data_IF_986680197277
#
_entry.id   IF_986680197277
#
_cell.length_a   1.000
_cell.length_b   1.000
_cell.length_c   1.000
_cell.angle_alpha   90.00
_cell.angle_beta   90.00
_cell.angle_gamma   90.00
#
_symmetry.space_group_name_H-M   'P 1'
#
loop_
_entity.id
_entity.type
_entity.pdbx_description
1 polymer ?
#
# COMPACT_ATOMS: atom_id res chain seq x y z
N UNK A 1 -2.59 19.72 6.41
CA UNK A 1 -2.66 19.78 7.62
C UNK A 1 -1.42 18.01 7.83
N UNK A 2 0.27 18.08 8.20
CA UNK A 2 0.66 16.97 8.27
C UNK A 2 0.00 15.99 9.51
N UNK A 3 0.00 14.75 8.88
CA UNK A 3 -0.32 14.34 10.39
C UNK A 3 0.38 14.22 11.67
N UNK A 4 1.01 14.60 12.19
CA UNK A 4 2.61 14.23 12.53
C UNK A 4 2.72 13.32 13.23
N UNK A 5 3.10 12.41 13.28
CA UNK A 5 3.10 11.07 13.66
C UNK A 5 3.60 9.82 13.03
N UNK A 6 3.01 10.03 11.84
CA UNK A 6 3.22 8.32 10.90
C UNK A 6 4.22 9.18 9.50
N UNK A 7 4.97 8.60 9.67
CA UNK A 7 6.73 8.17 8.81
C UNK A 7 6.08 8.04 7.22
N UNK A 8 5.31 6.89 6.94
CA UNK A 8 5.20 6.31 5.75
C UNK A 8 3.71 6.03 5.57
N UNK A 9 2.97 6.30 4.20
CA UNK A 9 1.90 5.56 3.71
C UNK A 9 1.87 4.57 2.80
N UNK A 10 1.03 3.65 3.06
CA UNK A 10 1.62 2.56 2.76
C UNK A 10 -0.10 1.59 1.76
N UNK A 11 -0.14 1.48 0.68
CA UNK A 11 -1.32 0.94 0.11
C UNK A 11 -1.26 -0.56 0.33
N UNK A 12 -2.00 -1.55 0.18
CA UNK A 12 -2.32 -2.77 0.04
C UNK A 12 -3.43 -3.58 -0.37
N UNK A 13 -3.14 -3.98 -1.87
CA UNK A 13 -4.28 -4.89 -2.30
C UNK A 13 -4.93 -5.54 -1.89
N UNK A 14 -6.34 -6.38 -1.96
CA UNK A 14 -6.95 -7.07 -0.82
C UNK A 14 -8.08 -7.75 -1.48
N UNK A 15 -8.31 -8.70 -1.13
CA UNK A 15 -9.72 -8.95 -0.88
C UNK A 15 -10.74 -9.54 -0.60
N UNK A 16 -9.99 -9.36 1.14
CA UNK A 16 -11.07 -9.76 2.28
C UNK A 16 -11.01 -8.91 3.47
N UNK A 17 -9.70 -7.97 3.18
CA UNK A 17 -8.87 -7.18 3.83
C UNK A 17 -8.43 -7.24 5.21
N UNK A 18 -8.05 -8.63 5.07
CA UNK A 18 -7.48 -9.57 5.96
C UNK A 18 -5.74 -9.83 5.32
N UNK A 19 -5.93 -9.96 3.88
CA UNK A 19 -5.01 -10.99 3.45
C UNK A 19 -4.57 -9.92 2.15
N UNK A 20 -3.45 -10.18 2.06
CA UNK A 20 -2.56 -9.50 0.96
C UNK A 20 -3.03 -10.00 -0.63
N UNK A 21 -3.41 -9.49 -1.63
CA UNK A 21 -4.11 -10.07 -2.71
C UNK A 21 -2.81 -10.53 -3.47
N UNK A 22 -3.03 -12.19 -3.90
CA UNK A 22 -1.84 -12.89 -4.75
C UNK A 22 -2.41 -12.02 -6.48
N UNK A 23 -3.46 -11.56 -6.71
CA UNK A 23 -4.41 -11.46 -7.88
C UNK A 23 -3.59 -10.15 -8.10
N UNK A 24 -3.60 -9.98 -9.60
CA UNK A 24 -2.91 -8.76 -10.44
C UNK A 24 -3.56 -7.32 -9.80
N UNK A 25 -2.82 -6.53 -9.67
CA UNK A 25 -3.19 -5.16 -9.08
C UNK A 25 -4.73 -4.57 -9.55
N UNK A 26 -5.12 -5.16 -11.02
CA UNK A 26 -5.63 -4.83 -11.51
C UNK A 26 -7.12 -5.51 -10.79
N UNK A 27 -7.26 -6.57 -10.58
CA UNK A 27 -8.07 -7.64 -10.49
C UNK A 27 -8.37 -7.47 -9.14
N UNK A 28 -7.71 -6.74 -8.27
CA UNK A 28 -8.33 -6.95 -6.66
C UNK A 28 -9.33 -5.61 -6.56
N UNK A 29 -10.32 -5.87 -5.78
CA UNK A 29 -11.77 -5.55 -5.25
C UNK A 29 -11.46 -4.41 -4.71
N UNK A 30 -10.61 -4.24 -4.01
CA UNK A 30 -10.07 -3.27 -3.24
C UNK A 30 -8.53 -2.93 -2.90
N UNK A 31 -8.01 -1.42 -2.08
CA UNK A 31 -7.12 -1.30 -1.71
C UNK A 31 -7.51 -0.87 -0.31
N UNK A 32 -6.34 -0.99 0.44
CA UNK A 32 -6.58 -0.69 2.14
C UNK A 32 -5.26 0.59 2.01
N UNK A 33 -5.11 1.81 2.92
CA UNK A 33 -4.50 2.81 2.77
C UNK A 33 -4.11 2.64 4.60
N UNK A 34 -2.89 2.35 5.11
CA UNK A 34 -2.31 2.26 6.03
C UNK A 34 -1.41 3.50 6.10
N UNK A 35 -1.62 4.54 7.15
CA UNK A 35 -0.30 5.42 7.74
C UNK A 35 0.27 4.66 8.79
N UNK A 36 1.99 4.26 8.49
CA UNK A 36 2.59 3.61 9.07
C UNK A 36 3.67 4.60 10.17
N UNK A 37 4.02 4.61 11.39
CA UNK A 37 5.09 5.01 12.21
C UNK A 37 6.20 4.28 12.57
N UNK A 38 7.22 4.32 13.19
CA UNK A 38 8.41 3.24 13.61
C UNK A 38 7.60 2.39 14.75
N UNK A 39 6.10 3.05 15.27
CA UNK A 39 5.49 2.46 16.66
C UNK A 39 4.25 1.55 16.55
N UNK A 40 3.53 2.16 15.28
CA UNK A 40 1.83 1.57 15.08
C UNK A 40 1.78 1.81 13.85
N UNK A 41 0.86 1.34 13.44
CA UNK A 41 -0.19 1.73 11.81
C UNK A 41 -1.39 2.16 12.40
N UNK A 42 -1.87 3.06 11.17
CA UNK A 42 -3.43 2.96 11.42
C UNK A 42 -4.32 3.01 9.79
N UNK A 43 -4.92 2.25 9.85
CA UNK A 43 -5.78 2.80 8.50
C UNK A 43 -6.26 3.94 8.23
N UNK A 44 -6.19 4.26 7.32
CA UNK A 44 -6.28 5.91 6.66
C UNK A 44 -7.41 5.86 5.98
N UNK A 45 -7.50 4.45 5.45
CA UNK A 45 -8.65 4.63 4.35
C UNK A 45 -8.79 2.88 3.40
N UNK A 46 -9.75 2.80 2.88
CA UNK A 46 -10.46 1.85 2.12
C UNK A 46 -10.86 2.85 0.73
N UNK A 47 -10.28 2.01 -0.61
CA UNK A 47 -10.65 2.37 -1.41
C UNK A 47 -11.11 0.95 -2.61
N UNK A 48 -12.18 1.36 -3.47
CA UNK A 48 -12.29 -0.27 -4.24
C UNK A 48 -11.47 0.37 -5.50
N UNK A 49 -11.33 -0.49 -6.32
CA UNK A 49 -10.60 -0.42 -7.74
C UNK A 49 -11.61 0.05 -8.90
N UNK A 50 -12.82 0.14 -8.81
CA UNK A 50 -13.51 1.18 -9.82
C UNK A 50 -13.44 2.52 -9.33
N UNK A 51 -13.39 2.70 -7.83
CA UNK A 51 -13.27 3.92 -8.05
C UNK A 51 -12.50 5.10 -8.31
N UNK A 52 -10.98 4.03 -8.72
CA UNK A 52 -9.83 4.13 -8.82
C UNK A 52 -9.47 4.55 -10.86
N UNK A 53 -10.41 3.88 -11.36
CA UNK A 53 -10.32 3.46 -12.75
C UNK A 53 -11.80 4.56 -13.00
N UNK A 54 -10.46 5.73 -14.47
CA UNK A 54 -11.12 6.28 -14.98
C UNK A 54 -11.31 6.47 -16.73
N UNK A 55 -11.31 5.05 -17.11
CA UNK A 55 -10.85 4.54 -18.42
C UNK A 55 -9.67 5.18 -19.36
N UNK A 56 -9.21 5.69 -18.47
CA UNK A 56 -7.59 6.05 -19.12
C UNK A 56 -6.45 5.10 -19.36
N UNK A 57 -7.02 3.91 -18.65
CA UNK A 57 -6.05 2.61 -18.36
C UNK A 57 -5.76 2.14 -16.76
N UNK A 58 -5.44 1.38 -16.51
CA UNK A 58 -5.58 1.14 -14.79
C UNK A 58 -3.75 1.32 -14.43
N UNK A 59 -3.16 1.01 -15.06
CA UNK A 59 -1.61 1.78 -14.75
C UNK A 59 -1.77 3.60 -14.98
N UNK A 60 -2.13 4.06 -15.40
CA UNK A 60 -2.26 5.48 -15.40
C UNK A 60 -3.12 5.98 -14.36
N UNK A 61 -4.22 5.03 -14.08
CA UNK A 61 -5.19 5.68 -13.13
C UNK A 61 -4.77 5.37 -11.79
N UNK A 62 -4.17 4.07 -11.18
CA UNK A 62 -3.33 4.11 -10.32
C UNK A 62 -2.09 4.66 -9.87
N UNK A 63 -1.39 5.18 -11.32
CA UNK A 63 -0.44 6.22 -11.09
C UNK A 63 -0.78 7.36 -10.34
N UNK A 64 -2.32 7.79 -11.04
CA UNK A 64 -2.18 9.29 -10.94
C UNK A 64 -2.97 9.08 -9.16
N UNK A 65 -3.48 8.02 -8.88
CA UNK A 65 -4.41 7.64 -7.18
C UNK A 65 -3.14 7.98 -6.07
N UNK A 66 -1.88 6.97 -6.74
CA UNK A 66 -0.52 6.98 -5.88
C UNK A 66 -0.26 8.23 -5.05
N UNK A 67 0.05 9.25 -6.75
CA UNK A 67 0.37 10.83 -6.55
C UNK A 67 -0.35 11.42 -5.98
N UNK A 68 -1.52 11.16 -5.68
CA UNK A 68 -2.66 12.11 -5.13
C UNK A 68 -3.10 12.25 -3.76
N UNK A 69 -2.92 10.93 -3.32
CA UNK A 69 -2.66 10.36 -2.01
C UNK A 69 -1.23 10.47 -1.40
N UNK A 70 -0.28 10.68 -2.21
CA UNK A 70 1.34 11.03 -1.07
C UNK A 70 1.12 9.36 -0.38
N UNK A 71 1.20 8.18 -1.50
CA UNK A 71 1.27 6.64 -1.02
C UNK A 71 2.76 6.92 -1.42
N UNK A 72 3.72 6.23 -0.39
CA UNK A 72 4.91 5.88 -0.35
C UNK A 72 5.52 4.53 -1.12
N UNK A 73 4.58 3.60 -0.81
CA UNK A 73 4.81 2.08 -0.94
C UNK A 73 3.69 1.45 -1.46
N UNK A 74 3.71 0.64 -2.19
CA UNK A 74 2.97 -0.49 -2.19
C UNK A 74 3.54 -2.03 -1.62
N UNK A 75 2.50 -2.62 -0.70
CA UNK A 75 2.95 -4.02 -0.36
C UNK A 75 2.14 -4.90 -1.42
N UNK A 76 3.05 -5.88 -2.46
CA UNK A 76 2.14 -6.52 -3.67
C UNK A 76 3.07 -7.83 -3.79
N UNK A 77 2.53 -9.30 -4.16
CA UNK A 77 3.27 -9.96 -4.54
C UNK A 77 3.36 -9.67 -5.92
N UNK A 78 2.50 -9.34 -6.74
CA UNK A 78 2.59 -9.25 -7.92
C UNK A 78 3.75 -8.13 -7.96
N UNK A 79 4.53 -8.15 -9.09
CA UNK A 79 4.98 -7.32 -10.00
C UNK A 79 4.74 -6.04 -10.71
N UNK A 80 5.09 -4.84 -11.09
CA UNK A 80 4.26 -3.76 -11.63
C UNK A 80 5.27 -2.83 -12.74
N UNK A 81 4.81 -2.04 -13.73
CA UNK A 81 5.33 -1.27 -14.32
C UNK A 81 5.21 0.37 -13.28
N UNK A 82 4.59 0.48 -12.15
CA UNK A 82 4.41 1.49 -11.57
C UNK A 82 5.68 2.38 -10.93
N UNK A 83 5.52 3.69 -11.28
CA UNK A 83 6.88 4.19 -10.40
C UNK A 83 6.98 4.74 -8.97
N UNK A 84 6.77 3.27 -8.42
CA UNK A 84 6.86 3.62 -6.94
C UNK A 84 7.44 2.27 -6.21
N UNK A 85 7.87 2.49 -5.14
CA UNK A 85 8.33 1.11 -4.52
C UNK A 85 7.40 0.15 -4.02
N UNK A 86 7.63 -0.65 -4.78
CA UNK A 86 6.52 -2.41 -4.08
C UNK A 86 7.40 -2.81 -3.39
N UNK A 87 7.04 -3.40 -2.45
CA UNK A 87 7.50 -4.14 -1.26
C UNK A 87 7.00 -5.79 -1.80
N UNK A 88 7.69 -7.11 -1.78
CA UNK A 88 7.11 -8.04 -2.06
C UNK A 88 6.95 -8.70 -0.66
N UNK A 89 5.97 -9.16 0.18
CA UNK A 89 5.59 -9.25 1.45
C UNK A 89 5.99 -11.08 1.84
N UNK A 90 6.06 -10.85 3.04
CA UNK A 90 6.80 -11.88 3.94
C UNK A 90 5.58 -12.90 4.30
N UNK A 91 4.71 -12.28 4.82
CA UNK A 91 3.78 -13.06 4.77
C UNK A 91 2.61 -12.42 4.09
N UNK A 92 1.15 -13.46 3.76
CA UNK A 92 0.12 -13.08 3.22
C UNK A 92 -1.20 -11.97 4.20
N UNK A 93 -0.56 -12.11 5.59
CA UNK A 93 -1.87 -11.88 6.66
C UNK A 93 -0.69 -9.53 6.29
N UNK A 94 -1.64 -9.22 5.92
CA UNK A 94 -1.91 -7.71 6.62
C UNK A 94 -1.38 -7.11 7.81
N UNK A 95 -1.95 -7.72 8.72
CA UNK A 95 -1.28 -7.16 10.33
C UNK A 95 0.18 -7.54 10.34
N UNK A 96 0.85 -8.79 10.09
CA UNK A 96 1.71 -9.26 10.13
C UNK A 96 2.83 -8.73 8.89
N UNK A 97 2.78 -7.96 7.86
CA UNK A 97 3.56 -7.08 7.02
C UNK A 97 3.69 -5.96 7.52
N UNK A 98 2.36 -5.42 8.25
CA UNK A 98 2.68 -4.30 8.69
C UNK A 98 3.53 -3.96 9.85
N UNK A 99 3.41 -4.57 10.70
CA UNK A 99 4.42 -5.11 11.96
C UNK A 99 5.51 -5.33 11.18
N UNK A 100 6.04 -5.93 10.28
CA UNK A 100 7.28 -5.78 9.65
C UNK A 100 7.66 -4.85 9.13
N UNK A 101 7.18 -3.94 8.35
CA UNK A 101 7.46 -2.39 8.11
C UNK A 101 7.39 -1.63 9.54
N UNK A 102 6.93 -1.76 9.97
CA UNK A 102 7.18 -1.03 11.54
C UNK A 102 8.87 -1.36 12.05
N UNK A 103 9.07 -2.79 11.89
CA UNK A 103 10.56 -2.98 12.12
C UNK A 103 11.55 -2.47 11.28
N UNK A 104 11.30 -2.57 10.04
CA UNK A 104 12.31 -2.03 9.37
C UNK A 104 12.45 -0.94 9.31
N UNK A 105 11.30 0.28 9.76
CA UNK A 105 11.37 1.65 9.87
C UNK A 105 12.19 2.23 11.07
N UNK A 106 12.02 1.27 11.98
CA UNK A 106 12.24 1.78 13.63
C UNK A 106 14.04 1.31 13.49
N UNK A 107 14.22 -0.31 12.58
CA UNK A 107 15.66 -0.19 12.41
C UNK A 107 16.47 0.41 11.71
N UNK A 108 16.26 1.39 10.94
CA UNK A 108 16.28 2.55 9.79
C UNK A 108 17.20 1.44 8.70
N UNK A 109 16.66 0.35 9.26
CA UNK A 109 16.99 -0.47 7.96
C UNK A 109 16.12 -0.22 6.34
N UNK A 110 16.51 0.78 5.48
CA UNK A 110 16.60 0.89 4.29
C UNK A 110 15.10 0.81 3.73
N UNK A 111 14.56 1.91 4.10
CA UNK A 111 13.80 2.57 3.19
C UNK A 111 14.35 2.91 1.50
N UNK A 112 15.67 2.84 1.80
CA UNK A 112 16.58 2.89 0.73
C UNK A 112 16.34 2.38 -0.69
#
# INVERSE_FOLDING_TARGET
MADKGFDIKVLIPTEDGIRISTNNLSLVPYYLIYNISNRSYQLAGKIKTKEILTGNGFLKDIQNYINQENIDLIVSITKSELDIKIIAPESAEINEELNLIIDMIDQKKELS
#
